data_IF_536132097154
#
_entry.id   IF_536132097154
#
_cell.length_a   1.000
_cell.length_b   1.000
_cell.length_c   1.000
_cell.angle_alpha   90.00
_cell.angle_beta   90.00
_cell.angle_gamma   90.00
#
_symmetry.space_group_name_H-M   'P 1'
#
loop_
_entity.id
_entity.type
_entity.pdbx_description
1 polymer ?
#
# COMPACT_ATOMS: atom_id res chain seq x y z
N UNK A 1 -3.23 -0.26 14.16
CA UNK A 1 -2.37 -1.36 14.01
C UNK A 1 -1.43 -1.20 12.50
N UNK A 2 -0.17 -1.47 12.63
CA UNK A 2 0.79 -1.48 11.76
C UNK A 2 0.99 -2.39 11.05
N UNK A 3 1.19 -2.15 9.77
CA UNK A 3 1.42 -3.73 8.52
C UNK A 3 2.82 -3.06 8.02
N UNK A 4 3.88 -3.74 8.38
CA UNK A 4 4.89 -3.40 8.28
C UNK A 4 5.62 -5.30 7.22
N UNK A 5 7.05 -4.62 6.74
CA UNK A 5 7.79 -5.71 6.01
C UNK A 5 8.38 -5.23 4.64
N UNK A 6 8.89 -6.01 4.04
CA UNK A 6 9.89 -5.90 2.76
C UNK A 6 8.85 -5.50 1.61
N UNK A 7 9.53 -4.54 0.26
CA UNK A 7 8.66 -4.58 -0.53
C UNK A 7 8.42 -5.92 -1.13
N UNK A 8 7.18 -5.54 -1.77
CA UNK A 8 6.65 -7.47 -2.33
C UNK A 8 5.94 -8.41 -1.56
N UNK A 9 5.94 -7.99 0.09
CA UNK A 9 5.46 -8.84 1.09
C UNK A 9 4.48 -9.57 0.84
N UNK A 10 3.09 -8.63 0.15
CA UNK A 10 2.37 -8.80 0.05
C UNK A 10 1.33 -7.70 1.32
N UNK A 11 2.00 -6.90 1.86
CA UNK A 11 1.24 -6.20 2.92
C UNK A 11 -0.12 -5.15 2.21
N UNK A 12 -0.12 -4.79 0.89
CA UNK A 12 -1.56 -4.56 0.48
C UNK A 12 -2.47 -5.34 0.27
N UNK A 13 -1.73 -7.08 -0.37
CA UNK A 13 -2.60 -7.71 -0.78
C UNK A 13 -3.13 -8.20 0.84
N UNK A 14 -2.75 -8.54 1.82
CA UNK A 14 -3.02 -8.52 3.10
C UNK A 14 -4.08 -8.05 3.37
N UNK A 15 -3.81 -6.36 3.06
CA UNK A 15 -4.86 -5.43 3.75
C UNK A 15 -6.21 -5.57 3.12
N UNK A 16 -5.97 -5.91 1.37
CA UNK A 16 -7.57 -5.56 0.94
C UNK A 16 -8.08 -7.58 0.90
N UNK A 17 -7.26 -8.16 1.40
CA UNK A 17 -7.91 -9.29 1.72
C UNK A 17 -8.61 -8.94 3.02
N UNK A 18 -8.21 -8.63 4.04
CA UNK A 18 -8.55 -8.80 5.40
C UNK A 18 -9.93 -7.63 5.66
N UNK A 19 -9.91 -7.09 4.42
CA UNK A 19 -11.14 -6.02 4.58
C UNK A 19 -12.20 -6.52 3.45
N UNK A 20 -12.11 -7.77 2.80
CA UNK A 20 -12.55 -8.01 1.20
C UNK A 20 -12.93 -6.88 0.66
N UNK A 21 -12.47 -5.89 0.13
CA UNK A 21 -12.36 -4.74 -0.70
C UNK A 21 -11.31 -4.16 -0.94
N UNK A 22 -11.24 -3.59 -2.16
CA UNK A 22 -10.19 -3.07 -2.50
C UNK A 22 -9.87 -1.88 -1.72
N UNK A 23 -8.56 -1.59 -1.06
CA UNK A 23 -8.57 -0.31 -0.63
C UNK A 23 -7.45 0.30 -1.48
N UNK A 24 -6.07 -0.34 -0.97
CA UNK A 24 -4.56 -0.26 -1.74
C UNK A 24 -4.32 -0.93 -2.76
N UNK A 25 -3.35 -0.48 -3.62
CA UNK A 25 -2.94 -1.14 -4.87
C UNK A 25 -2.02 -2.23 -4.76
N UNK A 26 -1.68 -2.73 -5.57
CA UNK A 26 -1.40 -3.99 -5.57
C UNK A 26 -0.62 -4.42 -6.93
N UNK A 27 0.42 -4.19 -6.79
CA UNK A 27 1.56 -4.55 -7.74
C UNK A 27 3.19 -5.68 -7.64
N UNK A 28 3.51 -6.58 -8.84
CA UNK A 28 4.51 -6.97 -8.59
C UNK A 28 5.90 -6.35 -8.63
N UNK A 29 5.48 -4.43 -9.06
CA UNK A 29 7.13 -3.81 -8.95
C UNK A 29 7.23 -3.26 -7.73
N UNK A 30 8.12 -3.12 -7.13
CA UNK A 30 8.72 -2.34 -5.93
C UNK A 30 7.78 -1.30 -5.48
N UNK A 31 7.77 -0.85 -4.11
CA UNK A 31 7.52 1.02 -3.85
C UNK A 31 6.08 1.53 -4.44
N UNK A 32 5.13 0.06 -4.54
CA UNK A 32 3.93 0.61 -4.64
C UNK A 32 2.91 1.73 -3.77
N UNK A 33 3.15 1.22 -2.48
CA UNK A 33 2.60 2.09 -1.67
C UNK A 33 3.96 3.10 -1.17
N UNK A 34 3.12 3.96 -1.78
CA UNK A 34 4.08 5.41 -1.17
C UNK A 34 3.85 6.15 0.08
N UNK A 35 2.41 6.50 0.74
CA UNK A 35 1.66 6.66 2.04
C UNK A 35 1.35 5.62 2.72
N UNK A 36 1.10 5.83 3.99
CA UNK A 36 0.51 5.08 5.16
C UNK A 36 -1.28 4.86 4.83
N UNK A 37 -1.58 3.83 4.32
CA UNK A 37 -3.07 3.45 4.15
C UNK A 37 -3.59 3.16 5.04
N UNK A 38 -4.61 4.23 5.73
CA UNK A 38 -5.31 2.89 6.60
C UNK A 38 -7.06 2.34 5.83
N UNK A 39 -6.75 1.23 6.17
CA UNK A 39 -8.16 0.33 6.13
C UNK A 39 -8.93 0.45 7.29
N UNK A 40 -9.65 0.21 7.63
CA UNK A 40 -11.05 0.10 8.57
C UNK A 40 -11.77 -1.21 8.44
N UNK A 41 -11.66 -1.71 9.46
CA UNK A 41 -12.52 -3.09 9.41
C UNK A 41 -13.45 -2.96 11.13
N UNK A 42 -14.72 -2.91 10.04
CA UNK A 42 -15.57 -2.91 12.00
C UNK A 42 -16.48 -4.37 12.10
N UNK A 43 -16.15 -4.83 13.22
CA UNK A 43 -16.74 -6.56 13.63
C UNK A 43 -17.19 -6.27 14.59
N UNK A 44 -18.32 -5.92 14.77
CA UNK A 44 -19.17 -6.43 16.02
C UNK A 44 -19.12 -5.05 16.67
N UNK A 45 -18.53 -5.01 17.96
CA UNK A 45 -17.76 -4.36 18.82
C UNK A 45 -16.38 -3.83 18.39
N UNK A 46 -15.62 -4.09 17.74
CA UNK A 46 -14.13 -4.02 17.63
C UNK A 46 -14.20 -3.22 16.23
N UNK A 47 -13.30 -2.04 16.16
CA UNK A 47 -13.03 -1.56 15.06
C UNK A 47 -11.83 -1.53 15.25
N UNK A 48 -10.77 -1.84 13.77
CA UNK A 48 -9.32 -2.81 13.90
C UNK A 48 -8.98 -1.53 12.89
N UNK A 49 -7.96 -0.46 12.75
CA UNK A 49 -7.59 0.39 12.06
C UNK A 49 -6.16 -0.45 11.57
N UNK A 50 -5.89 -0.64 10.15
CA UNK A 50 -4.66 -1.43 9.39
C UNK A 50 -4.39 -0.36 9.06
N UNK A 51 -2.61 -0.21 9.12
CA UNK A 51 -2.14 0.98 8.18
C UNK A 51 -1.35 0.38 7.63
N UNK A 52 -1.17 0.37 6.32
CA UNK A 52 -0.27 -0.28 5.36
C UNK A 52 0.83 0.69 5.08
N UNK A 53 1.93 0.51 5.15
CA UNK A 53 3.38 0.81 5.02
C UNK A 53 3.79 0.90 3.88
N UNK A 54 4.49 2.30 3.48
CA UNK A 54 5.86 1.56 2.34
C UNK A 54 6.25 0.57 2.89
N UNK A 55 6.99 -0.25 1.88
CA UNK A 55 7.60 -1.31 1.57
C UNK A 55 9.19 -0.78 2.20
N UNK A 56 9.88 -1.62 3.56
CA UNK A 56 11.12 -1.15 3.91
C UNK A 56 12.22 -2.05 2.61
N UNK A 57 12.87 -0.60 2.54
CA UNK A 57 13.91 -1.14 1.39
C UNK A 57 14.93 -0.02 2.06
N UNK A 58 16.18 0.15 1.38
CA UNK A 58 17.39 0.54 1.47
C UNK A 58 16.96 1.79 0.39
N UNK A 59 16.63 3.52 1.20
CA UNK A 59 16.63 4.43 0.32
C UNK A 59 17.93 4.89 -0.28
N UNK A 60 17.72 5.52 -2.02
CA UNK A 60 18.62 6.50 -2.33
C UNK A 60 18.41 7.62 -2.44
N UNK A 61 16.88 7.79 -2.60
CA UNK A 61 16.45 9.77 -2.60
C UNK A 61 15.69 10.41 -2.00
N UNK A 62 15.80 11.30 -1.59
CA UNK A 62 15.00 11.71 -0.46
C UNK A 62 13.76 11.75 -0.58
N UNK A 63 13.05 11.05 -1.79
CA UNK A 63 11.54 10.90 -1.52
C UNK A 63 11.27 9.71 -0.63
N UNK A 64 12.21 8.49 -0.94
CA UNK A 64 12.31 6.92 -0.81
C UNK A 64 12.65 7.31 0.95
N UNK A 65 13.75 8.26 1.57
CA UNK A 65 13.79 8.32 2.98
C UNK A 65 12.56 9.07 3.62
N UNK A 66 11.70 9.56 3.29
CA UNK A 66 10.43 10.46 3.51
C UNK A 66 9.77 9.16 3.75
N UNK A 67 9.58 8.23 2.86
CA UNK A 67 8.50 6.37 2.59
C UNK A 67 9.10 5.83 4.00
N UNK A 68 10.34 5.66 3.81
CA UNK A 68 10.70 4.86 4.97
C UNK A 68 10.97 5.38 6.51
N UNK A 69 10.82 6.76 6.63
CA UNK A 69 10.27 7.29 7.54
C UNK A 69 9.21 7.51 8.23
N UNK A 70 8.41 7.56 7.35
CA UNK A 70 7.13 7.33 7.13
C UNK A 70 6.37 6.03 7.79
N UNK A 71 7.05 5.05 6.88
CA UNK A 71 7.07 3.64 7.70
C UNK A 71 7.38 3.57 9.18
N UNK A 72 7.94 3.83 9.67
CA UNK A 72 8.96 4.10 11.10
C UNK A 72 7.74 4.94 11.90
N UNK A 73 7.19 6.08 11.21
CA UNK A 73 6.75 6.29 12.14
C UNK A 73 5.29 6.31 12.52
N UNK A 74 4.54 5.49 11.62
CA UNK A 74 3.32 4.46 11.78
C UNK A 74 3.60 3.53 12.48
N UNK A 75 4.87 2.41 12.93
CA UNK A 75 5.01 1.69 14.24
C UNK A 75 5.09 2.53 15.20
N UNK A 76 5.74 3.24 15.83
CA UNK A 76 5.76 4.19 17.10
C UNK A 76 4.31 4.57 17.33
N UNK A 77 3.38 5.03 16.49
CA UNK A 77 1.96 5.19 17.05
C UNK A 77 1.24 3.75 16.92
N UNK A 78 1.47 2.59 16.10
CA UNK A 78 0.65 1.60 16.68
C UNK A 78 0.26 0.94 17.70
N UNK A 79 -0.81 0.35 18.36
CA UNK A 79 -1.22 -0.22 19.09
C UNK A 79 -0.44 -2.18 19.01
N UNK A 80 -0.36 -2.02 18.02
CA UNK A 80 0.15 -3.96 17.84
C UNK A 80 1.25 -3.82 16.27
N UNK A 81 2.31 -4.60 15.99
CA UNK A 81 3.02 -4.38 14.62
C UNK A 81 2.65 -5.91 14.20
N UNK A 82 2.34 -5.74 12.78
CA UNK A 82 2.52 -6.76 12.32
C UNK A 82 3.30 -6.80 10.84
N UNK A 83 4.70 -7.71 11.01
CA UNK A 83 6.26 -8.02 10.32
C UNK A 83 5.72 -8.96 8.83
N UNK A 84 5.15 -8.16 7.96
CA UNK A 84 4.77 -9.73 6.68
C UNK A 84 5.64 -9.49 6.01
N UNK A 85 6.33 -11.10 5.76
CA UNK A 85 7.67 -11.71 5.24
C UNK A 85 6.86 -12.26 3.86
N UNK A 86 7.96 -12.66 2.74
CA UNK A 86 7.67 -13.57 1.65
C UNK A 86 8.31 -14.82 2.31
N UNK A 87 7.47 -15.95 2.30
CA UNK A 87 7.57 -16.99 2.80
C UNK A 87 8.96 -17.52 1.59
N UNK A 88 8.28 -17.10 0.31
CA UNK A 88 9.33 -18.06 -0.79
C UNK A 88 10.67 -17.11 -0.57
N UNK A 89 10.94 -16.53 -0.06
CA UNK A 89 12.69 -15.82 -0.58
C UNK A 89 13.17 -15.72 1.05
N UNK A 90 14.56 -15.84 0.76
CA UNK A 90 15.28 -15.18 2.16
C UNK A 90 15.10 -13.92 2.24
N UNK A 91 15.42 -13.20 3.46
CA UNK A 91 15.57 -12.06 4.18
C UNK A 91 17.33 -11.94 3.96
N UNK A 92 17.00 -10.20 3.15
CA UNK A 92 17.98 -9.64 2.38
C UNK A 92 18.81 -9.27 3.99
N UNK A 93 20.04 -8.98 3.54
CA UNK A 93 21.04 -8.13 5.08
C UNK A 93 20.42 -6.99 5.94
N UNK A 94 19.45 -6.20 4.79
CA UNK A 94 19.02 -5.02 5.54
C UNK A 94 17.34 -4.95 6.16
N UNK A 95 16.55 -6.57 5.56
CA UNK A 95 15.69 -7.26 6.47
C UNK A 95 16.23 -7.39 8.06
N UNK A 96 17.26 -8.24 7.74
CA UNK A 96 17.77 -8.30 9.05
C UNK A 96 17.95 -7.49 9.93
N UNK A 97 18.78 -6.59 9.43
CA UNK A 97 18.85 -4.97 10.32
C UNK A 97 17.58 -4.80 10.98
N UNK A 98 16.82 -4.85 10.06
CA UNK A 98 15.18 -3.74 10.82
C UNK A 98 14.81 -5.01 11.59
N UNK A 99 14.95 -6.15 11.39
CA UNK A 99 13.99 -7.01 12.56
C UNK A 99 15.41 -6.80 13.89
N UNK A 100 16.17 -7.00 13.77
CA UNK A 100 17.37 -6.47 15.12
C UNK A 100 16.74 -4.95 15.69
N UNK A 101 16.48 -4.01 14.56
CA UNK A 101 16.06 -3.16 15.24
C UNK A 101 14.76 -2.78 15.77
N UNK A 102 14.08 -3.88 15.58
CA UNK A 102 12.57 -4.24 16.03
C UNK A 102 12.95 -4.05 18.02
N UNK A 103 13.42 -5.04 18.16
CA UNK A 103 14.13 -4.77 19.98
C UNK A 103 13.87 -3.28 20.79
N UNK A 104 14.00 -2.56 19.78
CA UNK A 104 14.20 -1.19 20.58
C UNK A 104 12.61 -0.84 20.54
N UNK A 105 11.62 -1.67 20.21
CA UNK A 105 9.90 -1.18 20.20
C UNK A 105 9.19 -1.93 21.22
N UNK A 106 9.36 -1.43 22.31
CA UNK A 106 8.33 -2.02 23.45
C UNK A 106 6.77 -2.00 23.03
N UNK A 107 6.62 -3.16 21.92
CA UNK A 107 5.37 -3.21 21.13
C UNK A 107 4.70 -4.77 21.03
N UNK A 108 3.87 -5.24 20.87
CA UNK A 108 3.43 -6.54 20.11
C UNK A 108 3.38 -6.65 19.27
N UNK A 109 4.33 -7.51 18.81
CA UNK A 109 4.85 -7.78 16.95
C UNK A 109 4.13 -9.55 17.21
N UNK A 110 3.94 -9.09 15.85
CA UNK A 110 3.84 -10.40 15.47
C UNK A 110 4.10 -10.92 14.01
N UNK A 111 4.90 -12.09 13.50
CA UNK A 111 4.89 -12.41 12.11
C UNK A 111 4.02 -13.22 11.33
N UNK A 112 4.24 -12.82 10.17
CA UNK A 112 2.83 -13.21 9.11
C UNK A 112 4.27 -13.31 7.98
N UNK A 113 3.85 -15.23 7.66
CA UNK A 113 4.81 -15.25 6.19
C UNK A 113 3.63 -15.40 5.49
N UNK A 114 3.70 -14.96 4.56
CA UNK A 114 2.96 -14.91 3.49
C UNK A 114 3.32 -15.65 2.81
N UNK A 115 2.42 -16.03 1.29
CA UNK A 115 2.69 -16.39 0.10
C UNK A 115 2.93 -17.65 0.39
N UNK A 116 2.56 -19.08 1.53
CA UNK A 116 2.71 -20.18 1.60
C UNK A 116 1.93 -21.00 0.37
N UNK A 117 0.82 -20.34 -0.26
CA UNK A 117 1.00 -21.07 -1.76
C UNK A 117 1.96 -21.11 -2.22
N UNK A 118 3.44 -20.71 -2.41
CA UNK A 118 4.59 -21.51 -3.20
C UNK A 118 5.76 -21.95 -2.19
N UNK A 119 4.55 -22.60 -1.28
CA UNK A 119 6.16 -23.37 -0.03
C UNK A 119 5.54 -24.75 0.39
N UNK A 120 6.24 -25.33 1.07
CA UNK A 120 6.06 -26.83 1.78
C UNK A 120 6.06 -26.20 3.03
N UNK A 121 5.85 -27.24 3.57
CA UNK A 121 5.03 -26.99 5.27
C UNK A 121 6.96 -27.16 6.19
N UNK A 122 7.44 -27.88 5.51
CA UNK A 122 9.06 -28.24 6.24
C UNK A 122 10.14 -26.81 6.04
N UNK A 123 9.95 -26.32 5.03
CA UNK A 123 10.55 -24.87 4.28
C UNK A 123 9.53 -23.97 5.44
N UNK A 124 8.59 -23.59 5.38
CA UNK A 124 8.05 -22.84 6.39
C UNK A 124 7.95 -22.73 7.99
N UNK A 125 8.60 -24.13 8.42
CA UNK A 125 8.98 -24.10 9.86
C UNK A 125 10.37 -23.74 9.75
N UNK A 126 10.91 -24.30 9.10
CA UNK A 126 12.69 -23.33 8.95
C UNK A 126 12.75 -22.27 8.98
N UNK A 127 11.48 -21.36 8.03
CA UNK A 127 11.54 -19.96 7.62
C UNK A 127 11.29 -19.71 8.96
N UNK A 128 10.38 -19.69 9.53
CA UNK A 128 9.25 -19.22 10.56
C UNK A 128 10.94 -19.33 12.11
N UNK A 129 11.43 -20.62 12.28
CA UNK A 129 12.91 -20.49 13.12
C UNK A 129 13.45 -19.51 12.80
N UNK A 130 13.88 -19.65 11.76
CA UNK A 130 15.30 -18.59 11.16
C UNK A 130 15.03 -16.75 11.13
N UNK A 131 13.42 -16.43 11.20
CA UNK A 131 12.90 -15.08 11.48
C UNK A 131 13.03 -14.96 12.73
N UNK A 132 12.62 -15.73 13.14
CA UNK A 132 12.74 -15.64 14.87
C UNK A 132 13.89 -15.71 15.56
N UNK A 133 14.84 -16.35 14.95
CA UNK A 133 16.04 -16.10 15.94
C UNK A 133 16.55 -14.89 15.64
N UNK A 134 16.06 -13.71 14.48
CA UNK A 134 16.84 -12.18 14.88
C UNK A 134 15.95 -11.73 16.19
N UNK A 135 14.04 -12.09 15.66
CA UNK A 135 13.69 -11.26 16.76
C UNK A 135 12.54 -12.00 17.10
N UNK A 136 12.49 -12.01 18.27
CA UNK A 136 11.05 -13.33 19.03
C UNK A 136 9.72 -12.38 18.73
N UNK A 137 8.69 -12.83 17.92
CA UNK A 137 7.44 -12.41 17.33
C UNK A 137 6.54 -13.09 18.26
N UNK A 138 5.41 -12.47 19.59
CA UNK A 138 4.86 -13.03 20.12
C UNK A 138 4.22 -14.35 19.64
N UNK A 139 3.26 -14.40 18.41
CA UNK A 139 3.08 -15.30 17.35
C UNK A 139 3.34 -15.26 16.10
N UNK A 140 3.87 -16.50 15.71
CA UNK A 140 3.49 -16.29 14.26
C UNK A 140 2.61 -17.14 13.14
N UNK A 141 1.92 -16.04 11.98
CA UNK A 141 1.03 -16.54 11.12
C UNK A 141 1.59 -17.09 9.92
N UNK A 142 0.85 -18.37 9.19
CA UNK A 142 1.58 -18.68 7.75
C UNK A 142 -0.11 -18.50 7.40
N UNK A 143 0.01 -17.69 6.31
CA UNK A 143 -1.34 -16.95 5.29
C UNK A 143 -0.83 -16.76 4.25
N UNK A 144 -1.77 -16.78 2.60
CA UNK A 144 -1.69 -16.81 1.39
C UNK A 144 -2.78 -15.79 1.09
N UNK A 145 -2.02 -14.08 1.51
CA UNK A 145 -3.21 -13.35 1.07
C UNK A 145 -3.36 -12.95 -0.21
N UNK A 146 -3.21 -14.02 -1.37
CA UNK A 146 -3.73 -14.00 -2.62
C UNK A 146 -5.11 -14.72 -2.78
N UNK A 147 -4.87 -15.82 -2.33
CA UNK A 147 -6.30 -17.18 -1.62
C UNK A 147 -6.95 -16.64 -0.25
N UNK A 148 -7.00 -16.08 0.60
CA UNK A 148 -7.24 -15.42 1.24
C UNK A 148 -6.95 -16.46 2.56
N UNK A 149 -5.94 -17.51 2.43
CA UNK A 149 -6.35 -18.52 3.54
C UNK A 149 -5.22 -18.16 4.73
N UNK A 150 -5.48 -19.18 6.02
CA UNK A 150 -5.08 -17.84 7.44
C UNK A 150 -5.39 -16.37 7.77
N UNK A 151 -6.04 -15.84 6.79
CA UNK A 151 -6.49 -14.67 6.92
C UNK A 151 -7.43 -14.35 8.32
N UNK A 152 -8.32 -15.21 8.09
CA UNK A 152 -9.04 -15.51 9.55
C UNK A 152 -8.94 -15.51 10.21
N UNK A 153 -7.78 -16.34 10.99
CA UNK A 153 -7.25 -17.04 12.11
C UNK A 153 -6.11 -15.51 12.65
N UNK A 154 -5.71 -14.26 12.02
CA UNK A 154 -5.43 -13.48 12.10
C UNK A 154 -6.04 -12.30 12.21
N UNK A 155 -7.00 -12.15 11.82
CA UNK A 155 -8.00 -10.92 12.10
C UNK A 155 -9.08 -11.89 13.44
N UNK A 156 -8.88 -12.91 13.84
CA UNK A 156 -9.75 -13.32 14.88
C UNK A 156 -8.71 -13.43 15.96
N UNK A 157 -7.46 -13.69 15.71
CA UNK A 157 -6.52 -13.26 16.48
C UNK A 157 -6.58 -11.59 17.53
N UNK A 158 -6.27 -10.71 16.35
CA UNK A 158 -6.55 -9.63 16.55
C UNK A 158 -7.93 -9.08 17.54
N UNK A 159 -8.84 -9.69 16.98
CA UNK A 159 -9.69 -8.99 17.98
C UNK A 159 -9.96 -9.41 19.40
N UNK A 160 -9.57 -10.55 19.48
CA UNK A 160 -9.00 -11.11 20.89
C UNK A 160 -7.88 -9.60 21.59
N UNK A 161 -7.11 -9.69 20.97
CA UNK A 161 -6.25 -8.53 22.06
C UNK A 161 -7.16 -7.03 22.20
N UNK A 162 -7.81 -6.42 21.22
CA UNK A 162 -8.77 -5.50 21.18
C UNK A 162 -9.25 -5.11 21.92
N UNK A 163 -9.05 -3.73 22.66
CA UNK A 163 -9.85 -3.38 24.43
C UNK A 163 -10.92 -2.72 23.13
N UNK A 164 -12.23 -2.75 23.18
CA UNK A 164 -13.44 -2.10 23.40
C UNK A 164 -13.63 -0.28 23.64
N UNK A 165 -12.49 0.06 22.99
CA UNK A 165 -12.47 1.84 23.09
C UNK A 165 -13.43 2.14 22.01
N UNK A 166 -14.49 3.33 22.24
CA UNK A 166 -15.14 3.96 20.97
C UNK A 166 -14.81 3.52 19.69
N UNK A 167 -15.07 3.55 18.80
CA UNK A 167 -14.93 3.89 17.37
C UNK A 167 -14.79 5.15 16.96
N UNK A 168 -13.47 5.33 16.39
CA UNK A 168 -12.91 6.23 15.62
C UNK A 168 -13.24 6.91 14.31
N UNK A 169 -13.99 6.12 13.66
CA UNK A 169 -14.51 6.24 12.29
C UNK A 169 -16.23 5.84 11.91
N UNK A 170 -16.50 6.31 11.25
CA UNK A 170 -18.11 5.83 11.26
C UNK A 170 -18.52 4.30 10.68
N UNK A 171 -19.32 3.76 10.85
CA UNK A 171 -19.46 2.18 10.65
C UNK A 171 -19.22 1.62 8.92
N UNK A 172 -19.44 2.64 8.06
CA UNK A 172 -19.92 2.35 7.03
C UNK A 172 -18.46 2.84 6.37
N UNK A 173 -17.51 3.34 6.89
CA UNK A 173 -16.40 3.62 6.23
C UNK A 173 -15.30 2.71 6.20
N UNK A 174 -14.40 1.99 5.54
CA UNK A 174 -13.91 1.04 5.32
C UNK A 174 -12.15 2.14 5.07
N UNK A 175 -11.92 2.94 4.91
CA UNK A 175 -10.91 3.58 4.50
C UNK A 175 -10.83 5.08 4.91
N UNK A 176 -9.48 6.19 5.00
CA UNK A 176 -9.73 7.55 5.72
C UNK A 176 -9.05 8.30 4.13
N UNK A 177 -8.97 7.60 2.68
CA UNK A 177 -8.71 8.54 1.73
C UNK A 177 -10.06 9.33 1.18
N UNK A 178 -9.53 10.53 0.96
CA UNK A 178 -10.65 11.04 -0.02
C UNK A 178 -10.37 10.15 -1.36
N UNK A 179 -11.80 10.09 -1.97
CA UNK A 179 -12.45 9.14 -3.17
C UNK A 179 -11.09 10.16 -4.03
N UNK A 180 -11.16 10.64 -4.20
CA UNK A 180 -10.29 11.72 -5.43
C UNK A 180 -8.39 10.65 -5.20
N UNK A 181 -8.35 10.57 -4.14
CA UNK A 181 -7.19 9.94 -4.41
C UNK A 181 -7.18 8.46 -4.37
N UNK A 182 -7.98 7.88 -3.67
CA UNK A 182 -8.29 6.48 -4.29
C UNK A 182 -8.47 6.79 -5.89
N UNK A 183 -9.05 7.17 -6.56
CA UNK A 183 -9.02 7.07 -8.13
C UNK A 183 -7.61 7.48 -8.49
N UNK A 184 -6.82 8.17 -7.96
CA UNK A 184 -5.33 8.52 -8.26
C UNK A 184 -4.32 6.86 -8.20
N UNK A 185 -4.73 6.60 -7.45
CA UNK A 185 -3.86 5.08 -6.90
C UNK A 185 -4.64 4.24 -7.43
N UNK A 186 -6.14 4.00 -8.08
CA UNK A 186 -6.47 3.53 -9.23
C UNK A 186 -5.72 3.15 -10.44
N UNK A 187 -5.52 4.15 -10.94
CA UNK A 187 -4.65 4.86 -12.16
C UNK A 187 -3.43 4.57 -11.93
N UNK A 188 -2.74 5.10 -10.91
CA UNK A 188 -1.24 4.84 -10.73
C UNK A 188 -0.80 3.44 -10.77
N UNK A 189 -1.96 2.24 -10.51
CA UNK A 189 -2.14 1.12 -10.00
C UNK A 189 -1.91 0.48 -11.62
N UNK A 190 -2.77 1.09 -12.39
CA UNK A 190 -2.88 0.68 -14.00
C UNK A 190 -1.21 0.50 -14.76
N UNK A 191 -0.85 2.00 -14.14
CA UNK A 191 0.46 2.62 -14.45
C UNK A 191 1.49 1.85 -13.88
N UNK A 192 1.52 0.86 -12.91
CA UNK A 192 2.45 0.26 -12.64
C UNK A 192 2.40 -1.62 -13.29
N UNK A 193 1.52 -1.87 -13.99
CA UNK A 193 0.85 -2.45 -14.53
C UNK A 193 1.31 -2.91 -15.72
N UNK A 194 0.99 -1.98 -16.65
CA UNK A 194 0.97 -1.39 -18.46
C UNK A 194 2.35 -0.71 -18.25
N UNK A 195 3.00 -0.10 -17.77
CA UNK A 195 4.05 0.58 -18.49
C UNK A 195 5.41 0.01 -17.43
N UNK A 196 6.40 0.06 -18.11
CA UNK A 196 7.74 -1.21 -17.98
C UNK A 196 8.85 0.12 -17.49
N UNK A 197 9.80 -0.52 -16.90
CA UNK A 197 11.24 0.11 -16.24
C UNK A 197 10.85 1.39 -15.61
N UNK A 198 11.68 2.62 -15.32
CA UNK A 198 11.58 3.36 -13.99
C UNK A 198 10.16 4.45 -14.44
N UNK A 199 9.57 4.54 -15.54
CA UNK A 199 8.49 5.35 -15.95
C UNK A 199 7.45 5.03 -14.55
N UNK A 200 6.85 4.06 -14.24
CA UNK A 200 6.55 4.31 -13.23
C UNK A 200 6.66 4.75 -11.67
N UNK A 201 7.52 4.96 -11.77
CA UNK A 201 8.50 5.23 -10.17
C UNK A 201 8.39 6.46 -10.11
N UNK A 202 8.66 7.38 -11.90
CA UNK A 202 8.84 8.74 -12.03
C UNK A 202 7.14 9.30 -12.67
N UNK A 203 6.65 9.44 -12.27
CA UNK A 203 5.31 9.68 -12.08
C UNK A 203 4.17 9.73 -10.81
N UNK A 204 3.55 10.75 -11.23
CA UNK A 204 1.95 11.00 -9.94
C UNK A 204 1.11 10.93 -11.03
N UNK A 205 0.13 10.63 -9.98
CA UNK A 205 -1.13 11.02 -10.74
C UNK A 205 -2.48 11.98 -9.92
N UNK A 206 -2.95 13.00 -10.17
CA UNK A 206 -3.51 14.21 -9.56
C UNK A 206 -4.80 14.11 -10.27
N UNK A 207 -5.78 14.06 -9.44
CA UNK A 207 -7.68 14.05 -9.67
C UNK A 207 -7.80 15.82 -9.78
N UNK A 208 -7.60 16.45 -10.83
CA UNK A 208 -7.98 17.98 -11.30
C UNK A 208 -9.16 18.77 -11.15
N UNK A 209 -10.44 17.64 -12.02
CA UNK A 209 -11.66 17.95 -11.39
C UNK A 209 -12.04 16.45 -11.07
N UNK A 210 -13.60 16.96 -10.43
CA UNK A 210 -14.28 16.19 -9.77
C UNK A 210 -15.84 16.57 -9.94
N UNK A 211 -16.93 16.23 -10.91
CA UNK A 211 -18.38 16.69 -10.51
C UNK A 211 -18.82 15.27 -10.62
N UNK A 212 -19.97 15.06 -9.89
CA UNK A 212 -20.60 14.24 -9.55
C UNK A 212 -22.24 14.48 -9.53
N UNK A 213 -23.14 13.59 -9.83
CA UNK A 213 -24.34 13.44 -10.11
C UNK A 213 -24.83 11.92 -9.76
N UNK A 214 -26.49 12.19 -9.16
CA UNK A 214 -27.03 11.35 -8.88
C UNK A 214 -26.44 9.58 -9.50
N UNK A 215 -26.03 9.81 -10.68
CA UNK A 215 -25.82 8.09 -11.63
C UNK A 215 -23.95 8.05 -11.88
N UNK A 216 -23.49 9.20 -12.24
CA UNK A 216 -22.49 9.77 -12.89
C UNK A 216 -21.37 10.76 -12.28
N UNK A 217 -20.44 9.67 -12.47
CA UNK A 217 -18.97 10.64 -11.68
C UNK A 217 -18.18 10.80 -12.89
N UNK A 218 -17.59 12.49 -12.94
CA UNK A 218 -16.70 12.78 -14.18
C UNK A 218 -15.59 13.05 -13.13
N UNK A 219 -14.41 12.80 -13.55
CA UNK A 219 -13.51 12.95 -13.31
C UNK A 219 -11.81 12.99 -14.40
N UNK A 220 -11.30 14.11 -14.09
CA UNK A 220 -10.05 14.49 -14.54
C UNK A 220 -9.10 14.52 -14.20
N UNK A 221 -8.00 13.51 -14.44
CA UNK A 221 -6.87 13.34 -13.45
C UNK A 221 -5.78 13.98 -14.54
N UNK A 222 -4.64 14.17 -14.34
CA UNK A 222 -3.21 14.56 -15.01
C UNK A 222 -2.50 13.76 -14.16
N UNK A 223 -1.75 13.43 -15.40
CA UNK A 223 -0.57 12.09 -14.97
C UNK A 223 1.01 12.86 -15.31
N UNK A 224 1.42 13.37 -14.39
CA UNK A 224 2.42 14.21 -14.16
C UNK A 224 3.92 13.40 -14.48
N UNK A 225 5.13 13.48 -15.31
CA UNK A 225 5.73 12.66 -15.47
C UNK A 225 7.13 13.55 -15.46
N UNK A 226 8.29 12.80 -15.28
CA UNK A 226 9.33 13.70 -15.08
C UNK A 226 10.11 14.43 -16.14
N UNK A 227 10.28 13.08 -17.92
CA UNK A 227 10.84 13.72 -18.85
C UNK A 227 9.98 13.79 -19.68
N UNK A 228 10.32 14.28 -21.00
CA UNK A 228 9.31 14.09 -21.86
C UNK A 228 9.24 12.76 -22.22
N UNK A 229 10.17 12.17 -22.85
CA UNK A 229 10.40 10.55 -23.27
C UNK A 229 9.17 9.24 -22.39
N UNK A 230 9.40 9.79 -20.97
CA UNK A 230 8.54 9.51 -20.32
C UNK A 230 6.98 9.54 -20.60
N UNK A 231 6.66 10.90 -20.65
CA UNK A 231 5.13 11.29 -21.71
C UNK A 231 5.15 10.16 -23.02
N UNK A 232 5.70 10.48 -23.81
CA UNK A 232 6.09 9.10 -24.88
C UNK A 232 5.65 7.76 -24.68
N UNK A 233 6.47 7.19 -23.55
CA UNK A 233 5.68 6.15 -22.91
C UNK A 233 4.37 5.64 -22.76
N UNK A 234 4.00 6.86 -21.73
CA UNK A 234 3.08 6.48 -21.13
C UNK A 234 1.50 7.04 -22.25
N UNK A 235 1.50 7.73 -23.04
CA UNK A 235 1.01 8.16 -23.86
C UNK A 235 0.62 6.92 -25.33
N UNK A 236 1.91 6.09 -25.32
CA UNK A 236 2.24 5.05 -26.37
C UNK A 236 1.89 5.69 -27.74
N UNK A 237 2.17 4.59 -28.68
CA UNK A 237 1.76 4.98 -30.08
C UNK A 237 0.28 5.50 -30.51
N UNK A 238 0.25 6.60 -30.87
CA UNK A 238 -1.15 7.42 -31.24
C UNK A 238 -2.32 7.29 -30.44
N UNK A 239 -1.40 7.38 -28.83
CA UNK A 239 -2.51 7.70 -27.63
C UNK A 239 -2.82 6.14 -27.17
N UNK A 240 -2.32 5.12 -27.91
CA UNK A 240 -2.93 3.55 -27.70
C UNK A 240 -2.74 3.12 -26.10
N UNK A 241 -1.80 3.61 -25.15
CA UNK A 241 -1.35 3.28 -23.69
C UNK A 241 -2.30 4.40 -22.94
N UNK A 242 -2.10 5.48 -22.88
CA UNK A 242 -3.04 6.42 -22.55
C UNK A 242 -4.84 6.06 -22.13
N UNK A 243 -4.41 5.63 -23.60
CA UNK A 243 -6.17 5.30 -23.93
C UNK A 243 -6.94 3.97 -22.68
N UNK A 244 -5.86 2.65 -23.19
CA UNK A 244 -5.89 1.15 -22.17
C UNK A 244 -5.83 1.50 -20.80
N UNK A 245 -4.87 2.75 -20.39
CA UNK A 245 -4.68 2.90 -19.38
C UNK A 245 -6.11 3.57 -18.56
N UNK A 246 -6.52 4.54 -19.12
CA UNK A 246 -7.83 5.11 -18.92
C UNK A 246 -8.92 4.35 -18.96
N UNK A 247 -9.36 3.12 -19.82
CA UNK A 247 -10.28 2.56 -19.94
C UNK A 247 -10.02 1.35 -18.52
N UNK A 248 -9.16 1.27 -18.50
CA UNK A 248 -9.04 -0.38 -17.08
C UNK A 248 -8.99 0.81 -16.10
N UNK A 249 -8.79 2.02 -15.94
CA UNK A 249 -9.06 2.79 -14.63
C UNK A 249 -10.39 2.93 -14.30
N UNK A 250 -11.36 2.96 -15.26
CA UNK A 250 -12.87 3.72 -15.13
C UNK A 250 -13.71 2.48 -14.94
N UNK A 251 -13.01 1.31 -15.58
CA UNK A 251 -13.81 -0.28 -14.88
C UNK A 251 -13.26 -0.47 -13.26
N UNK A 252 -12.25 -0.22 -13.21
CA UNK A 252 -12.20 -0.16 -11.63
C UNK A 252 -12.64 0.44 -10.89
N UNK A 253 -12.64 1.85 -11.01
CA UNK A 253 -13.04 2.77 -10.64
C UNK A 253 -14.92 2.94 -10.17
N UNK A 254 -15.79 2.24 -11.61
CA UNK A 254 -16.83 1.88 -11.27
C UNK A 254 -17.06 1.21 -10.27
N UNK A 255 -16.29 -0.16 -10.36
CA UNK A 255 -16.89 -1.72 -9.66
C UNK A 255 -16.45 -0.56 -8.00
N UNK A 256 -15.59 0.21 -7.75
CA UNK A 256 -15.00 0.47 -6.51
C UNK A 256 -16.72 1.85 -6.02
N UNK A 257 -16.66 2.47 -6.83
CA UNK A 257 -17.81 3.57 -6.31
C UNK A 257 -19.59 2.96 -6.92
N UNK A 258 -19.63 2.16 -7.31
CA UNK A 258 -20.97 1.20 -7.51
C UNK A 258 -21.94 2.85 -8.55
N UNK A 259 -20.73 3.43 -9.34
CA UNK A 259 -21.64 4.35 -10.48
C UNK A 259 -20.83 4.24 -12.11
N UNK A 260 -21.55 5.09 -12.66
CA UNK A 260 -20.94 5.26 -14.10
C UNK A 260 -19.96 6.30 -13.72
N UNK A 261 -18.46 6.26 -14.73
CA UNK A 261 -17.73 6.77 -14.68
C UNK A 261 -17.24 7.75 -15.98
N UNK A 262 -17.20 8.97 -16.25
CA UNK A 262 -16.46 9.53 -17.41
C UNK A 262 -15.15 9.92 -16.86
N UNK A 263 -13.91 9.37 -16.99
CA UNK A 263 -12.66 9.99 -16.79
C UNK A 263 -11.38 10.14 -18.12
N UNK A 264 -11.55 11.59 -18.02
CA UNK A 264 -10.33 12.11 -18.93
C UNK A 264 -9.03 11.86 -18.27
N UNK A 265 -8.08 11.73 -18.72
CA UNK A 265 -6.62 11.86 -18.88
C UNK A 265 -5.62 12.17 -19.20
N UNK A 266 -5.51 13.56 -18.76
CA UNK A 266 -4.26 14.20 -19.48
C UNK A 266 -2.80 13.59 -19.31
N UNK A 267 -1.83 14.12 -19.76
CA UNK A 267 0.16 13.33 -19.25
C UNK A 267 0.68 14.82 -19.80
N UNK A 268 1.13 15.43 -18.70
CA UNK A 268 2.33 16.71 -18.52
C UNK A 268 3.16 16.48 -17.94
N UNK A 269 4.78 17.28 -18.55
CA UNK A 269 6.20 16.99 -17.95
C UNK A 269 6.24 17.74 -16.92
N UNK A 270 6.39 17.60 -15.57
CA UNK A 270 6.75 18.51 -14.51
C UNK A 270 8.12 17.85 -14.26
N UNK A 271 9.50 18.11 -14.37
CA UNK A 271 10.41 18.06 -13.93
C UNK A 271 10.96 18.33 -12.52
N UNK A 272 9.66 19.03 -11.79
CA UNK A 272 10.15 18.89 -10.45
C UNK A 272 8.55 18.25 -9.34
N UNK A 273 7.72 18.09 -10.14
CA UNK A 273 6.61 17.18 -9.22
C UNK A 273 7.04 16.82 -8.08
N UNK A 274 8.51 15.90 -7.40
CA UNK A 274 9.19 15.32 -6.23
C UNK A 274 8.95 16.48 -5.38
N UNK A 275 9.26 17.85 -5.72
CA UNK A 275 9.67 18.76 -4.85
C UNK A 275 8.67 19.00 -4.20
N UNK A 276 7.57 19.21 -4.94
CA UNK A 276 6.36 19.77 -4.24
C UNK A 276 5.73 19.35 -3.18
N UNK A 277 5.59 20.33 -1.85
CA UNK A 277 5.57 20.10 -0.51
C UNK A 277 4.55 19.83 -0.51
N UNK A 278 3.47 20.21 -1.40
CA UNK A 278 2.13 19.86 -1.20
C UNK A 278 1.48 18.35 -1.71
N UNK A 279 2.30 18.20 -2.36
CA UNK A 279 2.43 16.52 -2.68
C UNK A 279 2.48 15.65 -1.84
N UNK A 280 3.51 16.08 -0.98
CA UNK A 280 3.72 15.16 0.07
C UNK A 280 3.01 14.93 1.24
N UNK A 281 2.41 16.54 2.12
CA UNK A 281 1.57 16.90 2.82
C UNK A 281 0.46 15.64 2.49
N UNK A 282 -0.18 15.77 1.12
CA UNK A 282 -1.35 15.06 0.59
C UNK A 282 -1.21 13.56 0.47
N UNK A 283 -0.20 12.91 0.73
CA UNK A 283 0.00 11.80 0.79
C UNK A 283 0.71 11.32 2.37
N UNK A 284 0.57 12.56 3.13
CA UNK A 284 0.84 12.28 4.51
C UNK A 284 2.23 11.82 4.65
N UNK A 285 3.55 12.19 3.97
CA UNK A 285 4.95 11.79 3.83
C UNK A 285 5.22 13.65 4.68
N UNK A 286 5.77 13.79 5.61
CA UNK A 286 6.38 14.99 6.82
C UNK A 286 7.45 15.17 5.55
N UNK A 287 8.35 16.31 4.98
CA UNK A 287 9.59 16.97 4.75
C UNK A 287 10.57 17.07 5.87
N UNK A 288 11.34 16.82 6.37
CA UNK A 288 12.17 17.38 7.19
C UNK A 288 12.81 18.24 7.05
N UNK A 289 12.47 19.43 6.66
CA UNK A 289 13.36 20.64 5.87
C UNK A 289 14.81 21.18 6.21
N UNK A 290 15.26 20.17 7.26
CA UNK A 290 16.78 20.10 7.60
C UNK A 290 17.39 19.35 6.70
N UNK A 291 18.37 19.40 6.04
CA UNK A 291 18.78 18.98 5.11
C UNK A 291 19.35 19.53 3.73
#
# INVERSE_FOLDING_TARGET
MSIIGPSNSGKSTFLNSALGKKVSIVSRKVQTTRMGLRGILNNKNVQIIFIDTPGLFEAKTKFEKAMVENAFFNLTNADLIYFIVDGSRSLSNFEIKVLKYFKNFNKDSFLVINKIDLMNKERLLIKSKEINSYFEFKKTFMISAKIGEGIKDVLEYTNKLSNSKGWLYPEDHYTDLQSAIVCEEITREKIFHMVHEEVPYNCIVKTESWSENKNILKIGQTIYVKKKNHKGIILGKDGSMVKEIGISSRIEMEKVFNKKIYLGIEVKVDKNWYKDPNYYNRIGLAINQKG
#
